data_IF_146900218793
#
_entry.id   IF_146900218793
#
_cell.length_a   1.000
_cell.length_b   1.000
_cell.length_c   1.000
_cell.angle_alpha   90.00
_cell.angle_beta   90.00
_cell.angle_gamma   90.00
#
_symmetry.space_group_name_H-M   'P 1'
#
loop_
_entity.id
_entity.type
_entity.pdbx_description
1 polymer ?
#
# COMPACT_ATOMS: atom_id res chain seq x y z
N UNK A 1 21.45 -35.32 32.76
CA UNK A 1 22.20 -34.64 32.27
C UNK A 1 21.31 -33.87 31.08
N UNK A 2 21.05 -32.18 31.66
CA UNK A 2 20.19 -31.63 30.72
C UNK A 2 20.92 -30.15 29.63
N UNK A 3 20.82 -30.59 28.43
CA UNK A 3 21.70 -29.93 27.42
C UNK A 3 21.23 -28.41 27.64
N UNK A 4 21.99 -28.05 28.11
CA UNK A 4 21.39 -26.50 27.47
C UNK A 4 22.09 -25.73 26.35
N UNK A 5 21.00 -25.56 25.20
CA UNK A 5 21.60 -25.40 23.89
C UNK A 5 19.99 -25.41 22.98
N UNK A 6 19.08 -26.35 23.48
CA UNK A 6 18.04 -26.39 22.01
C UNK A 6 16.74 -24.71 22.37
N UNK A 7 17.09 -24.08 23.64
CA UNK A 7 16.64 -22.63 23.36
C UNK A 7 16.86 -21.62 22.27
N UNK A 8 18.16 -21.47 22.28
CA UNK A 8 18.87 -20.60 21.39
C UNK A 8 18.40 -20.37 19.35
N UNK A 9 17.38 -21.58 18.86
CA UNK A 9 16.99 -21.80 17.99
C UNK A 9 15.84 -21.29 17.43
N UNK A 10 14.53 -21.34 18.20
CA UNK A 10 13.26 -20.66 18.20
C UNK A 10 13.46 -18.85 18.13
N UNK A 11 13.97 -19.36 19.71
CA UNK A 11 14.56 -17.70 20.28
C UNK A 11 14.78 -16.91 19.06
N UNK A 12 16.44 -17.30 18.78
CA UNK A 12 16.77 -16.27 17.74
C UNK A 12 15.86 -16.03 15.93
N UNK A 13 15.24 -17.59 15.59
CA UNK A 13 14.27 -17.12 14.52
C UNK A 13 13.15 -16.06 14.87
N UNK A 14 12.92 -16.17 16.55
CA UNK A 14 11.65 -15.22 16.89
C UNK A 14 12.30 -13.41 16.72
N UNK A 15 13.63 -13.31 17.25
CA UNK A 15 14.22 -12.00 17.03
C UNK A 15 14.32 -11.89 15.78
N UNK A 16 14.60 -12.70 14.67
CA UNK A 16 14.56 -12.54 13.20
C UNK A 16 13.89 -11.47 12.78
N UNK A 17 12.41 -12.59 13.03
CA UNK A 17 10.89 -12.38 12.56
C UNK A 17 10.36 -11.11 13.56
N UNK A 18 11.01 -10.61 14.26
CA UNK A 18 10.67 -9.77 15.16
C UNK A 18 11.16 -8.60 14.34
N UNK A 19 12.39 -8.59 14.04
CA UNK A 19 13.26 -7.54 13.55
C UNK A 19 12.42 -7.36 12.15
N UNK A 20 12.41 -8.39 10.73
CA UNK A 20 11.46 -8.14 9.95
C UNK A 20 10.01 -7.74 10.09
N UNK A 21 9.42 -8.09 10.97
CA UNK A 21 8.21 -7.37 11.21
C UNK A 21 8.17 -6.05 11.80
N UNK A 22 8.75 -5.83 12.41
CA UNK A 22 9.20 -3.84 12.70
C UNK A 22 9.86 -3.32 11.27
N UNK A 23 10.83 -4.01 10.53
CA UNK A 23 10.81 -3.74 8.97
C UNK A 23 10.01 -3.01 8.31
N UNK A 24 9.44 -3.86 8.14
CA UNK A 24 7.29 -4.44 7.55
C UNK A 24 6.72 -3.19 8.12
N UNK A 25 6.55 -2.87 9.19
CA UNK A 25 5.98 -2.30 10.09
C UNK A 25 6.45 -0.67 9.85
N UNK A 26 7.43 -0.57 10.00
CA UNK A 26 8.22 1.25 9.85
C UNK A 26 8.44 1.06 8.45
N UNK A 27 8.09 0.07 7.30
CA UNK A 27 7.12 0.68 6.24
C UNK A 27 6.49 0.67 5.72
N UNK A 28 5.32 0.01 6.54
CA UNK A 28 3.81 0.21 6.54
C UNK A 28 3.49 1.62 7.15
N UNK A 29 4.08 2.01 8.40
CA UNK A 29 4.11 3.37 9.14
C UNK A 29 4.56 4.59 8.17
N UNK A 30 5.43 4.61 7.40
CA UNK A 30 6.01 5.33 6.79
C UNK A 30 4.76 5.60 5.77
N UNK A 31 4.23 3.88 5.23
CA UNK A 31 3.22 4.44 3.54
C UNK A 31 1.50 4.79 4.29
N UNK A 32 1.94 5.22 5.77
CA UNK A 32 0.26 5.79 6.30
C UNK A 32 0.11 7.19 5.84
N UNK A 33 0.75 8.31 5.99
CA UNK A 33 1.04 9.74 5.58
C UNK A 33 0.64 9.76 3.73
N UNK A 34 1.46 8.71 3.46
CA UNK A 34 0.85 8.44 1.83
C UNK A 34 0.01 8.25 1.47
N UNK A 35 -0.57 7.34 1.86
CA UNK A 35 -2.28 6.86 1.47
C UNK A 35 -3.24 8.01 1.96
N UNK A 36 -3.01 8.23 3.49
CA UNK A 36 -3.61 9.58 3.79
C UNK A 36 -3.70 10.67 2.85
N UNK A 37 -2.38 11.34 2.37
CA UNK A 37 -2.78 12.13 1.35
C UNK A 37 -2.86 12.01 -0.12
N UNK A 38 -3.39 10.31 -0.37
CA UNK A 38 -4.49 9.83 -1.25
C UNK A 38 -5.54 9.96 -1.40
N UNK A 39 -5.89 9.33 -0.23
CA UNK A 39 -6.90 10.00 0.16
C UNK A 39 -8.13 11.16 0.84
N UNK A 40 -7.19 12.42 0.89
CA UNK A 40 -7.41 13.30 1.10
C UNK A 40 -7.77 14.32 -0.08
N UNK A 41 -7.36 13.27 -1.60
CA UNK A 41 -7.88 13.97 -2.83
C UNK A 41 -9.52 13.27 -3.17
N UNK A 42 -9.42 12.09 -2.86
CA UNK A 42 -10.54 11.85 -3.50
C UNK A 42 -11.46 10.45 -2.36
N UNK A 43 -12.42 10.72 -2.85
CA UNK A 43 -13.54 9.69 -1.98
C UNK A 43 -14.02 8.33 -2.29
N UNK A 44 -14.16 7.83 -1.46
CA UNK A 44 -14.35 5.98 -1.46
C UNK A 44 -15.95 5.96 -1.53
N UNK A 45 -16.75 5.54 -2.56
CA UNK A 45 -18.09 5.08 -3.14
C UNK A 45 -17.99 3.69 -2.29
N UNK A 46 -18.98 3.53 -1.05
CA UNK A 46 -18.96 2.19 -0.36
C UNK A 46 -20.59 1.60 -1.60
N UNK A 47 -21.33 2.62 -2.13
CA UNK A 47 -22.49 1.64 -3.08
C UNK A 47 -21.78 1.31 -4.13
N UNK A 48 -21.17 2.16 -5.16
CA UNK A 48 -20.65 1.61 -6.21
C UNK A 48 -19.22 0.94 -5.76
N UNK A 49 -18.75 1.07 -4.92
CA UNK A 49 -17.32 0.41 -4.77
C UNK A 49 -15.96 0.94 -5.66
N UNK A 50 -16.26 2.16 -6.18
CA UNK A 50 -15.48 3.26 -7.31
C UNK A 50 -15.04 4.31 -6.34
N UNK A 51 -13.67 4.74 -6.75
CA UNK A 51 -13.16 5.50 -5.66
C UNK A 51 -12.90 7.00 -6.68
N UNK A 52 -13.14 7.92 -6.52
CA UNK A 52 -13.56 9.46 -7.22
C UNK A 52 -12.63 10.21 -6.49
N UNK A 53 -11.55 10.49 -7.22
CA UNK A 53 -10.13 11.55 -7.24
C UNK A 53 -10.61 12.88 -8.14
N UNK A 54 -10.40 14.10 -7.94
CA UNK A 54 -10.08 15.01 -7.84
C UNK A 54 -9.06 15.41 -8.98
N UNK A 55 -9.50 15.97 -10.16
CA UNK A 55 -10.75 16.82 -10.75
C UNK A 55 -11.98 15.87 -11.14
N UNK A 56 -11.69 14.61 -11.48
CA UNK A 56 -12.92 13.94 -12.26
C UNK A 56 -12.75 12.41 -12.56
N UNK A 57 -11.92 11.95 -12.04
CA UNK A 57 -11.11 10.77 -12.23
C UNK A 57 -12.11 9.58 -11.06
N UNK A 58 -13.02 8.56 -11.99
CA UNK A 58 -13.18 7.37 -11.30
C UNK A 58 -12.83 6.27 -11.59
N UNK A 59 -12.15 5.69 -10.63
CA UNK A 59 -11.25 4.28 -10.45
C UNK A 59 -12.16 3.18 -9.92
N UNK A 60 -12.70 1.82 -10.54
CA UNK A 60 -12.91 0.54 -9.29
C UNK A 60 -11.84 0.63 -8.11
N UNK A 61 -11.98 0.06 -7.48
CA UNK A 61 -11.59 0.06 -5.91
C UNK A 61 -10.66 -0.93 -6.03
N UNK A 62 -10.95 -1.86 -7.05
CA UNK A 62 -10.02 -3.23 -7.21
C UNK A 62 -9.03 -2.86 -8.34
N UNK A 63 -8.88 -1.59 -9.15
CA UNK A 63 -8.02 -1.32 -9.98
C UNK A 63 -7.16 -0.58 -9.72
N UNK A 64 -7.57 0.41 -8.18
CA UNK A 64 -6.70 0.92 -7.52
C UNK A 64 -5.74 0.45 -6.70
N UNK A 65 -6.11 -0.75 -5.94
CA UNK A 65 -5.66 -1.80 -5.30
C UNK A 65 -4.54 -2.38 -5.95
N UNK A 66 -5.21 -2.65 -7.25
CA UNK A 66 -3.53 -3.60 -8.22
C UNK A 66 -2.51 -2.53 -8.29
N UNK A 67 -3.43 -1.06 -8.43
CA UNK A 67 -2.09 0.28 -8.94
C UNK A 67 -1.07 0.56 -7.80
N UNK A 68 -1.90 0.24 -6.54
CA UNK A 68 -1.34 0.47 -5.07
C UNK A 68 0.14 -0.77 -5.34
N UNK A 69 -0.56 -2.00 -5.71
CA UNK A 69 0.15 -3.10 -5.29
C UNK A 69 1.43 -3.23 -6.40
N UNK A 70 0.91 -2.56 -7.58
CA UNK A 70 2.40 -2.46 -8.72
C UNK A 70 3.02 -1.42 -8.48
N UNK A 71 3.02 -0.56 -7.07
CA UNK A 71 3.37 0.98 -7.34
C UNK A 71 4.60 0.53 -5.67
N UNK A 72 4.22 -0.96 -5.33
CA UNK A 72 4.86 -1.29 -4.27
C UNK A 72 4.31 -0.24 -2.99
N UNK A 73 2.73 0.16 -2.98
CA UNK A 73 2.60 0.64 -1.61
C UNK A 73 1.72 2.13 -1.98
N UNK A 74 1.37 2.28 -1.54
CA UNK A 74 0.98 4.04 -1.34
C UNK A 74 2.02 5.35 -1.59
N UNK A 75 2.98 4.59 -0.80
CA UNK A 75 4.48 5.32 -1.13
C UNK A 75 4.85 5.65 -2.19
N UNK A 76 4.72 4.34 -3.13
CA UNK A 76 5.34 4.25 -4.47
C UNK A 76 3.90 4.75 -5.53
N UNK A 77 3.24 4.69 -5.21
CA UNK A 77 2.16 4.93 -5.93
C UNK A 77 2.11 6.68 -5.70
N UNK A 78 2.53 7.30 -4.82
CA UNK A 78 2.91 8.67 -5.25
C UNK A 78 4.19 8.86 -5.16
N UNK A 79 5.01 8.48 -5.81
CA UNK A 79 6.15 9.19 -6.45
C UNK A 79 5.73 8.36 -7.67
N UNK A 80 5.18 8.20 -7.87
CA UNK A 80 4.82 7.14 -10.07
C UNK A 80 3.28 7.88 -10.26
N UNK A 81 2.77 8.57 -9.24
CA UNK A 81 1.15 9.01 -9.19
C UNK A 81 0.92 9.98 -10.61
N UNK A 82 1.97 10.88 -10.52
CA UNK A 82 2.34 12.38 -11.59
C UNK A 82 1.37 11.48 -13.13
N UNK A 83 2.22 10.41 -13.63
CA UNK A 83 1.60 10.11 -14.77
C UNK A 83 0.41 8.98 -14.46
N UNK A 84 0.66 8.27 -13.65
CA UNK A 84 -0.58 7.00 -13.74
C UNK A 84 -2.02 7.41 -13.17
N UNK A 85 -1.73 8.41 -12.43
CA UNK A 85 -3.34 9.21 -12.33
C UNK A 85 -3.78 9.84 -13.70
N UNK A 86 -2.62 10.25 -14.80
CA UNK A 86 -3.08 10.84 -15.56
C UNK A 86 -3.49 9.68 -16.91
N UNK A 87 -2.29 8.79 -17.38
CA UNK A 87 -2.75 7.58 -18.05
C UNK A 87 -4.60 6.91 -17.45
N UNK A 88 -4.76 6.73 -16.39
CA UNK A 88 -5.78 6.60 -15.68
C UNK A 88 -7.15 7.32 -15.83
N UNK A 89 -6.95 8.83 -16.16
CA UNK A 89 -7.73 9.73 -16.72
C UNK A 89 -8.03 9.43 -18.39
N UNK A 90 -6.49 9.34 -19.05
CA UNK A 90 -6.99 9.40 -20.42
C UNK A 90 -7.69 8.28 -21.02
N UNK A 91 -6.84 6.80 -19.90
CA UNK A 91 -7.78 5.38 -20.71
C UNK A 91 -9.16 5.11 -20.25
N UNK A 92 -10.02 6.33 -19.42
CA UNK A 92 -11.03 6.35 -19.25
C UNK A 92 -11.38 7.73 -19.58
N UNK A 93 -11.26 8.52 -20.30
CA UNK A 93 -11.80 9.52 -20.75
C UNK A 93 -12.20 9.34 -22.18
N UNK A 94 -11.71 8.30 -22.70
CA UNK A 94 -12.60 7.73 -24.45
C UNK A 94 -14.09 7.45 -24.02
N UNK A 95 -15.15 7.90 -25.41
CA UNK A 95 -16.10 7.95 -25.53
C UNK A 95 -16.99 6.60 -25.27
#
# INVERSE_FOLDING_TARGET
>A
MTIPGTAAGPAALLAVLFVLRLRRNARNRRAIPDASACWRRGWFCHRCGEVFFSPGVLVAMATLRGLVWRAGGYAGLSRDTGPLLEQVSQRWSGP
#
